data_IF_403358277833
#
_entry.id   IF_403358277833
#
_cell.length_a   1.000
_cell.length_b   1.000
_cell.length_c   1.000
_cell.angle_alpha   90.00
_cell.angle_beta   90.00
_cell.angle_gamma   90.00
#
_symmetry.space_group_name_H-M   'P 1'
#
loop_
_entity.id
_entity.type
_entity.pdbx_description
1 polymer ?
#
# COMPACT_ATOMS: atom_id res chain seq x y z
N UNK A 1 -12.06 10.10 48.40
CA UNK A 1 -12.92 8.71 48.28
C UNK A 1 -12.59 8.53 46.60
N UNK A 2 -11.65 7.55 46.35
CA UNK A 2 -11.54 7.41 45.38
C UNK A 2 -12.24 6.76 44.40
N UNK A 3 -12.89 6.65 43.63
CA UNK A 3 -13.77 6.18 43.04
C UNK A 3 -12.99 5.64 41.95
N UNK A 4 -11.74 4.71 41.53
CA UNK A 4 -10.96 4.25 40.55
C UNK A 4 -12.37 3.57 40.32
N UNK A 5 -12.26 2.98 38.60
CA UNK A 5 -13.29 2.04 37.78
C UNK A 5 -12.36 0.68 38.27
N UNK A 6 -13.70 -0.34 38.19
CA UNK A 6 -13.04 -1.79 38.49
C UNK A 6 -12.94 -2.06 36.61
N UNK A 7 -12.14 -3.00 36.10
CA UNK A 7 -11.79 -3.00 34.85
C UNK A 7 -12.98 -3.90 34.18
N UNK A 8 -13.27 -2.72 32.84
CA UNK A 8 -14.38 -3.39 32.71
C UNK A 8 -14.55 -4.37 31.44
N UNK A 9 -13.61 -5.71 31.60
CA UNK A 9 -13.65 -6.71 31.20
C UNK A 9 -13.59 -7.77 32.13
N UNK A 10 -13.21 -7.85 32.76
CA UNK A 10 -12.82 -8.92 34.73
C UNK A 10 -13.51 -8.36 35.75
N UNK A 11 -13.91 -7.08 35.75
CA UNK A 11 -14.60 -6.24 36.90
C UNK A 11 -13.48 -6.48 37.96
N UNK A 12 -11.92 -6.66 37.55
CA UNK A 12 -10.69 -6.81 38.87
C UNK A 12 -10.62 -5.12 39.23
N UNK A 13 -10.52 -4.68 40.67
CA UNK A 13 -9.88 -3.54 41.28
C UNK A 13 -8.86 -2.77 40.62
N UNK A 14 -8.65 -1.82 40.07
CA UNK A 14 -7.52 -0.56 39.67
C UNK A 14 -5.95 -0.77 39.97
N UNK A 15 -6.04 -1.83 41.58
CA UNK A 15 -4.62 -1.83 41.76
C UNK A 15 -4.11 -3.01 41.55
N UNK A 16 -4.89 -3.94 40.95
CA UNK A 16 -4.79 -5.70 40.49
C UNK A 16 -3.66 -5.73 39.56
N UNK A 17 -3.43 -4.76 39.13
CA UNK A 17 -2.42 -4.91 38.15
C UNK A 17 -2.43 -5.51 36.80
N UNK A 18 -4.04 -5.58 36.23
CA UNK A 18 -5.04 -6.07 34.85
C UNK A 18 -4.61 -5.04 33.92
N UNK A 19 -4.10 -6.23 32.74
CA UNK A 19 -3.34 -5.70 31.32
C UNK A 19 -4.83 -6.06 30.10
N UNK A 20 -6.11 -6.04 30.81
CA UNK A 20 -7.07 -6.84 29.67
C UNK A 20 -7.71 -5.80 28.78
N UNK A 21 -7.43 -4.30 29.41
CA UNK A 21 -8.13 -3.06 29.05
C UNK A 21 -6.90 -2.64 27.70
N UNK A 22 -5.63 -2.81 28.11
CA UNK A 22 -4.95 -2.38 27.12
C UNK A 22 -4.54 -3.15 26.19
N UNK A 23 -4.57 -4.83 26.56
CA UNK A 23 -4.72 -5.94 25.70
C UNK A 23 -5.95 -5.66 24.56
N UNK A 24 -6.93 -5.47 24.75
CA UNK A 24 -8.25 -5.61 24.01
C UNK A 24 -8.05 -3.74 23.12
N UNK A 25 -7.19 -3.06 23.71
CA UNK A 25 -6.93 -1.32 23.13
C UNK A 25 -6.07 -2.11 21.87
N UNK A 26 -5.09 -2.71 21.89
CA UNK A 26 -4.06 -2.92 21.29
C UNK A 26 -4.68 -4.00 19.99
N UNK A 27 -5.76 -4.71 20.32
CA UNK A 27 -6.21 -5.70 19.41
C UNK A 27 -7.33 -4.81 18.70
N UNK A 28 -8.22 -3.62 19.35
CA UNK A 28 -8.52 -2.74 18.64
C UNK A 28 -7.62 -1.86 17.75
N UNK A 29 -6.83 -1.38 17.70
CA UNK A 29 -5.91 -0.60 16.97
C UNK A 29 -5.20 -1.59 16.20
N UNK A 30 -5.11 -2.68 16.24
CA UNK A 30 -4.41 -3.22 15.24
C UNK A 30 -5.43 -3.39 14.51
N UNK A 31 -6.86 -4.06 14.40
CA UNK A 31 -8.18 -3.85 13.82
C UNK A 31 -8.82 -2.59 12.38
N UNK A 32 -8.07 -1.59 13.32
CA UNK A 32 -8.71 -0.22 12.70
C UNK A 32 -7.02 0.08 11.89
N UNK A 33 -5.79 -0.18 12.77
CA UNK A 33 -4.70 -0.29 11.35
C UNK A 33 -5.05 -0.95 10.23
N UNK A 34 -5.17 -2.30 9.67
CA UNK A 34 -5.46 -2.99 9.04
C UNK A 34 -6.70 -2.30 7.82
N UNK A 35 -8.01 -2.57 8.35
CA UNK A 35 -9.25 -1.94 8.04
C UNK A 35 -8.50 -0.24 7.24
N UNK A 36 -7.32 0.84 7.68
CA UNK A 36 -7.69 2.20 7.39
C UNK A 36 -6.37 1.94 6.00
N UNK A 37 -5.16 0.94 6.44
CA UNK A 37 -4.06 0.81 5.87
C UNK A 37 -3.72 -0.16 5.18
N UNK A 38 -4.43 -1.14 5.01
CA UNK A 38 -3.59 -2.51 4.17
C UNK A 38 -4.16 -2.27 2.32
N UNK A 39 -4.86 -1.36 2.65
CA UNK A 39 -5.34 -1.56 0.70
C UNK A 39 -4.34 0.04 0.53
N UNK A 40 -4.14 0.75 1.00
CA UNK A 40 -2.86 1.99 0.81
C UNK A 40 -1.70 1.08 0.64
N UNK A 41 -1.27 0.26 1.69
CA UNK A 41 0.37 -0.10 1.58
C UNK A 41 0.31 -1.08 0.28
N UNK A 42 -0.97 -1.61 0.08
CA UNK A 42 -0.71 -2.00 -1.19
C UNK A 42 -1.16 -1.22 -2.74
N UNK A 43 -1.67 -0.19 -3.05
CA UNK A 43 -1.78 0.67 -3.68
C UNK A 43 -0.21 1.21 -3.87
N UNK A 44 0.48 1.04 -2.65
CA UNK A 44 1.60 1.97 -2.90
C UNK A 44 2.53 0.93 -3.55
N UNK A 45 2.52 -0.10 -2.48
CA UNK A 45 3.02 -1.28 -3.56
C UNK A 45 3.14 -1.49 -4.67
N UNK A 46 2.28 -1.69 -5.19
CA UNK A 46 1.94 -1.94 -6.76
C UNK A 46 2.54 -0.58 -7.59
N UNK A 47 2.27 0.45 -6.74
CA UNK A 47 2.91 1.89 -7.56
C UNK A 47 4.25 1.73 -7.91
N UNK A 48 5.19 1.63 -6.19
CA UNK A 48 6.43 1.60 -6.42
C UNK A 48 6.90 0.45 -7.37
N UNK A 49 6.28 -0.61 -7.51
CA UNK A 49 6.84 -2.05 -7.87
C UNK A 49 6.28 -1.57 -9.75
N UNK A 50 5.72 -1.06 -10.17
CA UNK A 50 5.71 -1.05 -11.40
C UNK A 50 6.44 -0.05 -12.00
N UNK A 51 6.20 1.08 -11.18
CA UNK A 51 7.50 2.21 -11.58
C UNK A 51 9.02 1.63 -11.57
N UNK A 52 9.10 0.94 -10.43
CA UNK A 52 10.68 0.57 -10.53
C UNK A 52 11.11 -0.34 -11.61
N UNK A 53 9.60 -1.71 -12.54
CA UNK A 53 10.07 -2.14 -13.47
C UNK A 53 10.30 -1.12 -14.55
N UNK A 54 9.58 -0.13 -14.69
CA UNK A 54 9.60 0.41 -15.72
C UNK A 54 11.31 1.42 -15.71
N UNK A 55 11.78 1.54 -14.81
CA UNK A 55 12.72 2.30 -14.76
C UNK A 55 14.29 1.47 -15.17
N UNK A 56 14.11 0.03 -14.32
CA UNK A 56 14.81 -1.23 -15.17
C UNK A 56 14.58 -1.40 -16.06
N UNK A 57 13.42 -1.46 -16.87
CA UNK A 57 13.43 -1.89 -18.24
C UNK A 57 14.14 -0.61 -19.08
N UNK A 58 13.59 0.63 -19.20
CA UNK A 58 14.14 1.76 -19.78
C UNK A 58 15.86 1.94 -19.50
N UNK A 59 16.26 1.47 -18.91
CA UNK A 59 18.14 1.46 -18.72
C UNK A 59 18.40 0.29 -19.57
N UNK A 60 17.71 -0.64 -19.15
CA UNK A 60 18.26 -1.99 -19.68
C UNK A 60 17.93 -1.95 -21.19
N UNK A 61 17.11 -1.53 -22.02
CA UNK A 61 16.52 -1.23 -23.38
C UNK A 61 17.75 -0.21 -23.80
N UNK A 62 17.91 0.96 -23.28
CA UNK A 62 19.66 1.50 -23.58
C UNK A 62 20.27 1.05 -23.98
N UNK A 63 21.22 0.36 -22.95
CA UNK A 63 22.44 -0.42 -22.85
C UNK A 63 22.18 -1.49 -23.84
N UNK A 64 21.13 -2.05 -24.13
CA UNK A 64 20.64 -2.97 -25.64
C UNK A 64 20.69 -2.71 -26.49
N UNK A 65 20.32 -1.11 -26.85
CA UNK A 65 19.98 -0.62 -28.27
C UNK A 65 21.72 0.28 -28.57
N UNK A 66 22.59 0.18 -27.37
CA UNK A 66 24.25 0.86 -27.73
C UNK A 66 24.65 -1.04 -28.48
N UNK A 67 24.44 -1.75 -27.54
CA UNK A 67 25.42 -3.43 -27.84
C UNK A 67 24.66 -3.45 -29.86
N UNK A 68 23.66 -3.15 -29.70
CA UNK A 68 22.47 -3.66 -31.05
C UNK A 68 23.56 -3.11 -32.13
N UNK A 69 23.70 -1.61 -32.09
CA UNK A 69 24.80 -0.33 -32.56
C UNK A 69 26.29 -1.17 -32.73
N UNK A 70 26.95 -1.84 -31.96
CA UNK A 70 27.98 -2.07 -31.72
C UNK A 70 28.23 -3.24 -32.49
N UNK A 71 27.33 -3.91 -32.17
CA UNK A 71 27.29 -5.52 -33.13
C UNK A 71 27.14 -5.20 -34.50
N UNK A 72 26.21 -4.57 -35.00
CA UNK A 72 25.73 -4.13 -36.49
C UNK A 72 27.23 -3.58 -36.94
N UNK A 73 28.00 -2.44 -36.21
CA UNK A 73 28.90 -2.19 -37.04
C UNK A 73 30.00 -3.14 -36.98
N UNK A 74 30.39 -4.49 -36.07
CA UNK A 74 31.51 -5.01 -35.91
C UNK A 74 31.15 -6.17 -37.53
N UNK A 75 30.20 -6.35 -37.40
CA UNK A 75 29.67 -7.70 -38.56
C UNK A 75 29.64 -6.87 -39.77
N UNK A 76 29.53 -5.76 -39.76
CA UNK A 76 29.61 -4.55 -41.19
C UNK A 76 31.06 -4.45 -41.43
N UNK A 77 32.43 -4.57 -40.30
CA UNK A 77 33.53 -4.39 -40.64
C UNK A 77 34.20 -5.89 -40.62
N UNK A 78 33.80 -6.92 -40.51
CA UNK A 78 34.17 -8.46 -41.21
C UNK A 78 34.17 -8.53 -42.54
N UNK A 79 36.06 -8.99 -43.09
CA UNK A 79 35.83 -9.45 -44.32
C UNK A 79 35.05 -10.79 -45.28
N UNK A 80 34.23 -9.93 -46.26
CA UNK A 80 33.52 -10.46 -46.73
C UNK A 80 32.30 -10.27 -46.51
N UNK A 81 31.63 -9.45 -45.37
CA UNK A 81 30.26 -9.97 -44.77
C UNK A 81 29.67 -9.12 -45.91
N UNK A 82 29.54 -8.11 -46.60
CA UNK A 82 28.60 -7.18 -47.38
C UNK A 82 28.13 -8.22 -48.45
N UNK A 83 29.11 -9.03 -49.02
CA UNK A 83 29.06 -10.37 -49.99
C UNK A 83 28.24 -11.54 -49.22
N UNK A 84 28.64 -12.51 -48.69
CA UNK A 84 27.86 -12.94 -47.46
C UNK A 84 26.44 -12.72 -47.61
N UNK A 85 25.71 -11.28 -46.87
CA UNK A 85 25.16 -10.76 -46.93
C UNK A 85 24.02 -10.71 -48.50
N UNK A 86 24.48 -9.94 -49.72
CA UNK A 86 24.43 -9.93 -50.74
C UNK A 86 23.52 -11.39 -51.39
N UNK A 87 24.59 -12.51 -51.09
CA UNK A 87 24.33 -13.72 -51.95
C UNK A 87 23.36 -14.31 -50.73
N UNK A 88 22.72 -14.37 -49.85
CA UNK A 88 22.00 -14.45 -48.86
C UNK A 88 22.27 -16.00 -47.65
N UNK A 89 23.98 -15.74 -47.46
CA UNK A 89 24.67 -16.25 -47.17
C UNK A 89 25.46 -17.29 -47.88
N UNK A 90 25.32 -17.76 -49.65
CA UNK A 90 26.00 -18.69 -50.32
C UNK A 90 26.61 -17.83 -51.17
N UNK A 91 27.46 -16.74 -50.92
CA UNK A 91 28.43 -16.29 -51.60
C UNK A 91 29.96 -16.93 -52.23
N UNK A 92 29.28 -16.11 -53.69
CA UNK A 92 30.24 -17.68 -54.81
C UNK A 92 32.56 -16.80 -54.95
N UNK A 93 32.55 -17.56 -53.25
CA UNK A 93 33.90 -17.31 -52.80
C UNK A 93 34.84 -18.33 -51.85
N UNK A 94 35.89 -18.57 -51.90
CA UNK A 94 36.48 -19.99 -51.82
C UNK A 94 36.30 -20.40 -50.42
N UNK A 95 35.43 -21.36 -50.43
CA UNK A 95 34.79 -22.29 -49.01
C UNK A 95 35.47 -22.01 -47.31
N UNK A 96 36.51 -22.07 -47.66
CA UNK A 96 37.82 -21.34 -46.60
C UNK A 96 37.18 -20.24 -45.67
N UNK A 97 37.04 -19.09 -46.40
CA UNK A 97 36.86 -17.84 -46.03
C UNK A 97 35.32 -17.96 -45.41
N UNK A 98 34.43 -18.89 -46.29
CA UNK A 98 33.17 -18.63 -45.98
C UNK A 98 33.01 -19.40 -44.90
N UNK A 99 33.59 -20.37 -44.29
CA UNK A 99 33.87 -20.93 -42.67
C UNK A 99 34.24 -20.20 -42.11
N UNK A 100 35.51 -19.31 -41.76
CA UNK A 100 36.26 -18.54 -41.50
C UNK A 100 34.94 -17.28 -41.43
N UNK A 101 34.50 -16.50 -41.67
CA UNK A 101 33.35 -15.62 -41.88
C UNK A 101 32.34 -16.44 -41.32
N UNK A 102 31.66 -17.49 -41.39
CA UNK A 102 30.31 -17.96 -40.65
C UNK A 102 30.81 -18.54 -39.09
N UNK A 103 32.22 -18.33 -38.88
CA UNK A 103 33.01 -18.96 -37.52
C UNK A 103 32.59 -17.24 -36.57
N UNK A 104 33.13 -16.18 -37.27
CA UNK A 104 33.23 -14.97 -36.43
C UNK A 104 32.17 -14.52 -36.27
N UNK A 105 30.89 -14.47 -37.33
CA UNK A 105 30.01 -14.13 -36.61
C UNK A 105 29.17 -15.20 -35.68
N UNK A 106 29.26 -16.55 -35.91
CA UNK A 106 28.58 -17.00 -34.57
C UNK A 106 29.27 -16.77 -33.34
N UNK A 107 30.55 -16.43 -33.30
CA UNK A 107 31.54 -16.21 -31.69
C UNK A 107 30.63 -14.56 -32.00
N UNK A 108 30.50 -13.43 -32.81
CA UNK A 108 30.10 -12.43 -32.45
C UNK A 108 28.69 -12.45 -32.01
N UNK A 109 27.79 -13.23 -32.30
CA UNK A 109 26.63 -13.55 -31.59
C UNK A 109 26.18 -14.19 -30.31
N UNK A 110 27.70 -14.98 -30.08
CA UNK A 110 27.22 -15.69 -28.59
C UNK A 110 28.33 -14.15 -27.64
N UNK A 111 29.26 -13.54 -27.99
CA UNK A 111 29.57 -12.41 -27.50
C UNK A 111 28.33 -11.86 -27.13
N UNK A 112 28.00 -10.84 -28.46
CA UNK A 112 26.63 -10.21 -28.11
C UNK A 112 25.21 -10.86 -27.15
N UNK A 113 25.39 -12.19 -27.01
CA UNK A 113 24.16 -12.97 -25.52
C UNK A 113 24.91 -12.84 -24.81
N UNK A 114 26.07 -12.97 -24.20
CA UNK A 114 26.64 -12.91 -22.98
C UNK A 114 26.50 -11.06 -22.76
N UNK A 115 26.97 -10.42 -23.25
CA UNK A 115 26.57 -9.29 -22.99
C UNK A 115 25.20 -8.61 -22.82
N UNK A 116 24.41 -8.72 -23.54
CA UNK A 116 23.24 -8.90 -23.13
C UNK A 116 22.22 -9.45 -22.08
N UNK A 117 23.06 -10.50 -21.35
CA UNK A 117 22.59 -11.39 -20.44
C UNK A 117 23.73 -10.90 -19.17
N UNK A 118 24.77 -10.06 -19.47
CA UNK A 118 25.96 -9.19 -18.40
C UNK A 118 24.80 -8.00 -17.70
N UNK A 119 24.08 -7.40 -18.82
CA UNK A 119 23.68 -5.89 -18.95
C UNK A 119 22.26 -6.05 -18.41
N UNK A 120 21.33 -7.18 -18.77
CA UNK A 120 20.51 -7.86 -17.81
C UNK A 120 20.61 -7.92 -16.05
N UNK A 121 21.39 -9.03 -15.78
CA UNK A 121 22.55 -8.93 -14.67
C UNK A 121 22.76 -7.76 -13.66
N UNK A 122 22.95 -6.63 -14.43
CA UNK A 122 24.07 -5.88 -13.79
C UNK A 122 22.49 -4.72 -13.80
N UNK A 123 21.31 -4.60 -14.20
CA UNK A 123 19.80 -3.45 -14.46
C UNK A 123 19.38 -4.56 -13.27
N UNK A 124 19.23 -5.89 -13.13
CA UNK A 124 18.55 -6.48 -12.12
C UNK A 124 19.15 -5.89 -10.82
N UNK A 125 20.47 -6.03 -10.32
CA UNK A 125 20.74 -6.02 -9.47
C UNK A 125 20.69 -4.53 -8.83
N UNK A 126 20.14 -3.31 -9.46
CA UNK A 126 19.62 -2.27 -9.09
C UNK A 126 18.32 -1.93 -8.72
N UNK A 127 17.32 -3.12 -8.69
CA UNK A 127 16.27 -2.88 -7.70
C UNK A 127 16.05 -2.40 -6.55
N UNK A 128 17.39 -2.37 -5.18
CA UNK A 128 16.78 -1.59 -4.16
C UNK A 128 17.34 -0.22 -4.22
N UNK A 129 18.36 0.77 -4.52
CA UNK A 129 18.32 1.52 -5.26
C UNK A 129 16.98 2.69 -5.79
N UNK A 130 16.65 1.67 -6.28
CA UNK A 130 15.52 2.05 -7.80
C UNK A 130 14.27 1.81 -6.68
N UNK A 131 14.01 0.89 -5.86
CA UNK A 131 12.93 0.39 -5.14
C UNK A 131 12.83 2.04 -3.94
N UNK A 132 13.89 2.15 -3.05
CA UNK A 132 14.05 2.85 -2.15
C UNK A 132 13.65 4.48 -2.94
N UNK A 133 14.09 4.72 -4.20
CA UNK A 133 13.94 5.99 -4.47
C UNK A 133 12.50 5.82 -4.87
N UNK A 134 11.88 5.31 -5.45
CA UNK A 134 10.37 5.56 -5.26
C UNK A 134 9.66 5.44 -4.15
N UNK A 135 9.84 4.80 -2.80
CA UNK A 135 9.43 4.86 -1.62
C UNK A 135 9.37 6.00 -1.40
N UNK A 136 10.88 7.02 -1.30
CA UNK A 136 11.13 7.74 -0.82
C UNK A 136 10.15 8.86 -1.65
N UNK A 137 9.43 8.78 -2.63
CA UNK A 137 8.66 9.72 -3.07
C UNK A 137 6.84 9.68 -2.25
N UNK A 138 6.88 8.88 -1.27
CA UNK A 138 5.30 8.72 -1.10
C UNK A 138 5.19 9.18 0.39
N UNK A 139 4.40 10.58 0.03
CA UNK A 139 4.42 11.22 1.47
C UNK A 139 2.94 11.07 2.45
N UNK A 140 3.13 10.59 3.11
CA UNK A 140 1.91 9.97 4.54
C UNK A 140 2.04 11.17 5.56
N UNK A 141 1.03 11.90 5.26
CA UNK A 141 0.95 12.88 6.36
C UNK A 141 -0.61 12.57 6.90
N UNK A 142 -0.14 13.29 7.96
CA UNK A 142 -1.28 12.96 9.31
C UNK A 142 -1.51 14.16 9.44
N UNK A 143 -3.10 14.55 10.33
CA UNK A 143 -3.49 15.76 10.37
C UNK A 143 -2.66 16.49 11.76
N UNK A 144 -2.86 17.82 11.79
CA UNK A 144 -2.49 18.44 12.77
C UNK A 144 -3.58 18.12 14.23
N UNK A 145 -3.21 18.32 15.17
CA UNK A 145 -3.88 18.24 16.69
C UNK A 145 -4.63 19.27 16.82
N UNK A 146 -4.46 19.83 16.09
CA UNK A 146 -5.66 21.56 16.20
C UNK A 146 -6.54 21.41 14.42
N UNK A 147 -6.43 20.47 14.18
CA UNK A 147 -7.62 20.10 12.91
C UNK A 147 -8.99 20.25 13.58
N UNK A 148 -10.02 20.81 13.12
CA UNK A 148 -11.41 20.70 13.58
C UNK A 148 -11.76 19.09 13.19
N UNK A 149 -11.30 18.47 12.29
CA UNK A 149 -11.84 16.81 12.93
C UNK A 149 -10.82 15.68 13.58
N UNK A 150 -9.82 16.60 13.74
CA UNK A 150 -9.47 15.97 15.29
C UNK A 150 -10.43 15.92 16.42
N UNK A 151 -10.44 17.71 16.78
CA UNK A 151 -11.29 18.03 17.42
C UNK A 151 -12.60 18.13 17.84
N UNK A 152 -12.97 17.58 16.52
CA UNK A 152 -14.29 17.42 16.42
C UNK A 152 -14.78 16.03 15.66
N UNK A 153 -14.61 14.90 16.18
CA UNK A 153 -14.64 14.25 14.99
C UNK A 153 -16.80 13.39 14.90
N UNK A 154 -16.73 12.96 14.03
CA UNK A 154 -18.36 12.97 13.25
C UNK A 154 -18.83 12.04 14.69
N UNK A 155 -18.12 10.90 15.23
CA UNK A 155 -19.06 10.29 16.57
C UNK A 155 -19.58 11.13 18.06
N UNK A 156 -18.83 12.14 18.38
CA UNK A 156 -18.63 12.75 19.23
C UNK A 156 -20.09 14.02 18.57
N UNK A 157 -20.22 13.97 17.67
CA UNK A 157 -21.61 14.57 17.16
C UNK A 157 -22.52 13.40 17.08
N UNK A 158 -22.72 12.37 16.76
CA UNK A 158 -23.46 11.36 16.81
C UNK A 158 -24.10 10.78 17.89
N UNK A 159 -23.87 11.77 18.98
CA UNK A 159 -24.39 10.88 21.07
C UNK A 159 -23.14 10.64 20.92
N UNK A 160 -22.05 9.95 20.81
CA UNK A 160 -20.71 10.21 21.92
C UNK A 160 -20.10 11.45 22.29
N UNK A 161 -21.16 12.19 23.12
CA UNK A 161 -20.64 13.85 23.71
C UNK A 161 -20.28 13.05 25.19
N UNK A 162 -19.29 12.23 25.27
CA UNK A 162 -19.02 11.79 26.50
C UNK A 162 -18.24 13.38 27.38
N UNK A 163 -19.25 13.65 28.27
CA UNK A 163 -18.29 14.77 29.05
C UNK A 163 -16.80 15.22 29.46
N UNK A 164 -16.07 14.17 29.09
CA UNK A 164 -14.67 14.35 29.23
C UNK A 164 -14.22 15.04 27.76
N UNK A 165 -14.78 14.51 26.23
CA UNK A 165 -14.43 14.84 25.30
C UNK A 165 -14.52 16.48 24.99
N UNK A 166 -14.46 17.31 25.66
CA UNK A 166 -14.64 18.84 25.77
C UNK A 166 -13.34 19.35 25.64
N UNK A 167 -12.68 19.97 24.42
CA UNK A 167 -11.80 20.59 24.63
C UNK A 167 -11.92 21.67 25.61
N UNK A 168 -11.31 21.84 27.43
CA UNK A 168 -11.95 22.65 28.00
C UNK A 168 -11.01 24.48 27.54
N UNK A 169 -12.15 25.26 27.27
CA UNK A 169 -11.31 26.90 27.36
C UNK A 169 -10.52 27.48 28.34
N UNK A 170 -10.24 28.05 27.97
CA UNK A 170 -8.40 28.55 28.83
C UNK A 170 -9.21 29.06 29.66
N UNK A 171 -8.31 28.98 31.40
CA UNK A 171 -8.35 29.68 32.42
C UNK A 171 -7.79 31.10 32.15
N UNK A 172 -8.53 31.75 32.02
CA UNK A 172 -8.10 33.03 31.59
C UNK A 172 -9.54 34.30 31.79
N UNK A 173 -9.38 35.19 32.81
CA UNK A 173 -9.77 36.62 32.41
C UNK A 173 -11.20 36.75 32.29
N UNK A 174 -11.52 37.06 33.55
CA UNK A 174 -12.11 37.93 34.47
C UNK A 174 -13.05 38.84 33.22
N UNK A 175 -14.39 39.13 34.38
CA UNK A 175 -15.29 40.04 34.29
C UNK A 175 -15.75 41.18 33.35
N UNK A 176 -16.90 41.42 32.91
CA UNK A 176 -17.93 42.05 32.52
C UNK A 176 -19.15 42.36 32.80
N UNK A 177 -19.96 43.27 32.67
CA UNK A 177 -21.44 43.11 33.28
C UNK A 177 -22.30 43.86 32.14
N UNK A 178 -23.51 43.28 31.80
CA UNK A 178 -24.72 43.40 31.23
C UNK A 178 -24.71 44.89 29.94
N UNK A 179 -26.10 45.27 29.53
CA UNK A 179 -26.99 44.49 29.84
C UNK A 179 -28.23 44.49 28.23
N UNK A 180 -29.11 43.90 28.00
CA UNK A 180 -30.23 43.90 27.35
C UNK A 180 -30.35 45.14 26.66
N UNK A 181 -30.78 44.85 25.18
CA UNK A 181 -31.86 45.40 24.35
C UNK A 181 -33.00 45.11 23.58
N UNK A 182 -34.24 45.50 23.26
CA UNK A 182 -35.64 44.56 23.26
C UNK A 182 -35.79 45.32 21.65
N UNK A 183 -36.51 44.88 20.73
CA UNK A 183 -37.38 45.51 19.99
C UNK A 183 -38.13 44.90 18.66
N UNK A 184 -39.19 45.12 18.14
CA UNK A 184 -39.91 44.71 17.54
C UNK A 184 -39.49 45.10 15.65
N UNK A 185 -39.88 44.91 14.80
CA UNK A 185 -40.62 43.42 14.37
C UNK A 185 -39.92 42.62 12.84
N UNK A 186 -40.50 42.38 12.08
CA UNK A 186 -42.21 41.95 11.91
C UNK A 186 -41.87 41.29 10.31
N UNK A 187 -42.83 40.63 9.64
CA UNK A 187 -42.77 40.39 8.35
C UNK A 187 -43.12 38.68 8.20
N UNK A 188 -43.67 38.19 7.68
CA UNK A 188 -43.70 36.99 6.71
C UNK A 188 -42.71 36.01 5.81
N UNK A 189 -42.76 34.66 6.07
CA UNK A 189 -41.91 33.81 4.99
C UNK A 189 -42.46 32.38 5.30
N UNK A 190 -43.40 31.82 4.02
CA UNK A 190 -43.81 30.40 4.31
C UNK A 190 -42.75 29.22 4.07
N UNK A 191 -43.19 28.31 4.99
CA UNK A 191 -41.97 27.30 5.19
C UNK A 191 -42.81 25.97 5.69
N UNK A 192 -43.36 25.08 5.10
CA UNK A 192 -43.69 23.90 5.83
C UNK A 192 -42.62 22.78 5.42
N UNK A 193 -41.78 22.14 6.12
CA UNK A 193 -41.25 21.00 5.67
C UNK A 193 -41.11 20.07 7.34
N UNK A 194 -41.46 18.64 6.34
CA UNK A 194 -41.62 17.76 7.15
C UNK A 194 -40.18 17.96 7.87
N UNK A 195 -40.48 17.13 9.43
CA UNK A 195 -39.88 16.05 10.16
C UNK A 195 -39.16 14.50 9.65
N UNK A 196 -38.24 14.79 9.13
CA UNK A 196 -37.73 13.24 9.00
C UNK A 196 -36.83 12.70 10.25
N UNK A 197 -37.36 12.00 10.78
CA UNK A 197 -36.31 11.29 11.46
C UNK A 197 -35.46 9.90 11.21
N UNK A 198 -34.54 10.58 10.86
CA UNK A 198 -33.27 9.61 10.37
C UNK A 198 -33.06 9.08 11.94
N UNK A 199 -32.82 7.24 11.91
CA UNK A 199 -32.62 6.73 12.83
C UNK A 199 -31.42 6.41 12.60
N UNK A 200 -30.16 6.37 13.74
CA UNK A 200 -28.90 5.34 13.50
C UNK A 200 -28.77 4.27 12.93
N UNK A 201 -28.25 4.05 12.10
CA UNK A 201 -27.89 2.98 11.68
C UNK A 201 -27.44 1.84 12.59
N UNK A 202 -27.99 0.85 12.83
CA UNK A 202 -27.95 -0.49 13.54
C UNK A 202 -26.05 -0.95 13.45
N UNK A 203 -25.57 -0.94 14.72
CA UNK A 203 -24.15 -1.95 14.91
C UNK A 203 -24.77 -3.05 14.82
N UNK A 204 -24.23 -4.23 13.88
CA UNK A 204 -23.65 -5.80 14.86
C UNK A 204 -23.72 -5.41 16.08
N UNK A 205 -24.72 -6.37 16.99
CA UNK A 205 -24.08 -6.40 18.43
C UNK A 205 -23.19 -8.39 18.52
N UNK A 206 -22.65 -8.05 19.66
CA UNK A 206 -21.42 -9.36 19.42
C UNK A 206 -22.01 -11.15 19.71
N UNK A 207 -21.35 -12.16 19.00
CA UNK A 207 -22.56 -12.94 19.20
C UNK A 207 -22.31 -13.46 20.75
N UNK A 208 -23.54 -13.51 21.06
CA UNK A 208 -23.88 -14.62 22.41
C UNK A 208 -23.62 -16.10 22.85
N UNK A 209 -22.64 -16.32 23.01
CA UNK A 209 -22.03 -17.41 23.72
C UNK A 209 -22.71 -18.39 24.76
N UNK A 210 -23.34 -19.02 23.96
CA UNK A 210 -24.33 -19.77 25.44
C UNK A 210 -23.52 -21.52 25.74
N UNK A 211 -23.74 -21.35 26.48
CA UNK A 211 -22.59 -22.81 27.18
C UNK A 211 -23.47 -23.96 27.40
N UNK A 212 -23.85 -25.26 26.42
CA UNK A 212 -24.22 -26.35 26.31
C UNK A 212 -24.31 -27.67 25.57
N UNK A 213 -23.14 -28.30 25.89
CA UNK A 213 -23.39 -29.43 26.16
C UNK A 213 -24.09 -30.50 25.04
N UNK A 214 -22.66 -31.10 24.41
CA UNK A 214 -22.63 -32.78 24.50
C UNK A 214 -23.58 -33.48 22.75
N UNK A 215 -22.70 -34.13 22.05
CA UNK A 215 -23.05 -35.38 21.16
C UNK A 215 -22.18 -35.74 20.34
N UNK A 216 -21.81 -36.86 20.95
CA UNK A 216 -20.76 -37.62 20.26
C UNK A 216 -20.57 -38.11 18.74
N UNK A 217 -19.66 -37.88 17.73
CA UNK A 217 -19.44 -38.69 16.65
C UNK A 217 -18.10 -38.98 16.46
N UNK A 218 -18.23 -40.28 15.98
CA UNK A 218 -16.70 -41.45 15.17
C UNK A 218 -16.61 -40.92 13.95
N UNK A 219 -15.55 -40.85 13.78
CA UNK A 219 -14.85 -40.82 12.39
C UNK A 219 -13.03 -40.59 12.21
N UNK A 220 -12.72 -42.05 12.22
CA UNK A 220 -11.10 -41.86 11.81
C UNK A 220 -11.10 -41.36 10.29
N UNK A 221 -9.35 -41.82 10.30
CA UNK A 221 -8.67 -41.11 9.34
C UNK A 221 -7.94 -41.25 7.77
N UNK A 222 -7.32 -40.53 7.41
CA UNK A 222 -5.98 -40.60 6.64
C UNK A 222 -6.45 -40.41 4.64
N UNK A 223 -5.82 -39.87 4.07
CA UNK A 223 -5.89 -38.99 2.96
C UNK A 223 -5.20 -40.32 1.34
N UNK A 224 -6.03 -39.95 0.45
CA UNK A 224 -5.68 -40.88 -0.97
C UNK A 224 -4.52 -40.15 -1.36
N UNK A 225 -3.78 -40.85 -1.84
CA UNK A 225 -2.20 -40.35 -2.90
C UNK A 225 -2.62 -39.69 -4.18
N UNK A 226 -1.39 -38.79 -4.84
CA UNK A 226 -1.47 -38.38 -6.23
C UNK A 226 -0.29 -39.22 -6.89
N UNK A 227 0.17 -39.66 -7.64
CA UNK A 227 1.01 -40.16 -8.36
C UNK A 227 0.89 -40.37 -10.23
N UNK A 228 1.07 -39.91 -11.05
CA UNK A 228 2.23 -39.94 -12.24
C UNK A 228 2.62 -38.93 -12.86
#
# INVERSE_FOLDING_TARGET
MDAEPSCAICSAPNHAGCLCESERLQIALDQAESRAMDNRLADIREWVLTHARHHIQLAFQRLTTIRQHAQTAYLNSLPHYDVYMRFSGAPPIHPLAIAQLQSQIAEAHAEFKRGIDLDWRASVLRYPEVLDYFYSLVDLRLPADDDRKVLQPPFAAAGYVDRGYMPGPDVSRVGSEKPKKKKRRDSAGMGRMERMRFAPPEVPSPPTQHPGYGGSGYGGPMPGAWGR
#
